data_IF_812397491912
#
_entry.id   IF_812397491912
#
_cell.length_a   1.000
_cell.length_b   1.000
_cell.length_c   1.000
_cell.angle_alpha   90.00
_cell.angle_beta   90.00
_cell.angle_gamma   90.00
#
_symmetry.space_group_name_H-M   'P 1'
#
loop_
_entity.id
_entity.type
_entity.pdbx_description
1 polymer ?
#
# COMPACT_ATOMS: atom_id res chain seq x y z
N UNK A 1 39.17 -54.62 -60.08
CA UNK A 1 38.55 -52.98 -59.95
C UNK A 1 36.99 -52.94 -59.49
N UNK A 2 36.63 -53.68 -58.02
CA UNK A 2 35.89 -53.98 -57.43
C UNK A 2 35.98 -53.66 -55.67
N UNK A 3 37.29 -54.04 -55.44
CA UNK A 3 37.38 -53.87 -53.71
C UNK A 3 37.95 -53.02 -53.73
N UNK A 4 37.95 -52.00 -54.14
CA UNK A 4 38.51 -50.64 -53.68
C UNK A 4 37.21 -49.58 -53.28
N UNK A 5 36.02 -49.85 -53.68
CA UNK A 5 34.64 -48.97 -53.77
C UNK A 5 34.26 -49.37 -51.99
N UNK A 6 34.13 -50.75 -51.56
CA UNK A 6 33.97 -50.92 -50.60
C UNK A 6 34.55 -50.09 -49.19
N UNK A 7 35.61 -50.02 -49.19
CA UNK A 7 36.78 -49.01 -48.29
C UNK A 7 36.47 -48.06 -47.87
N UNK A 8 35.53 -47.16 -49.13
CA UNK A 8 35.58 -45.87 -49.00
C UNK A 8 34.00 -46.10 -48.65
N UNK A 9 32.78 -46.72 -48.48
CA UNK A 9 31.85 -46.66 -47.88
C UNK A 9 32.07 -47.26 -46.51
N UNK A 10 32.73 -47.48 -45.90
CA UNK A 10 33.19 -47.77 -44.33
C UNK A 10 33.89 -46.51 -43.68
N UNK A 11 34.33 -45.35 -44.22
CA UNK A 11 34.81 -44.73 -43.91
C UNK A 11 33.45 -42.77 -43.22
N UNK A 12 32.47 -43.55 -43.60
CA UNK A 12 31.08 -42.77 -43.65
C UNK A 12 30.60 -43.37 -42.41
N UNK A 13 30.80 -44.46 -42.00
CA UNK A 13 30.39 -44.50 -40.42
C UNK A 13 30.68 -44.19 -39.10
N UNK A 14 31.88 -43.27 -39.16
CA UNK A 14 32.47 -43.11 -37.88
C UNK A 14 32.45 -41.29 -37.44
N UNK A 15 31.11 -40.72 -37.74
CA UNK A 15 30.80 -39.01 -37.75
C UNK A 15 29.16 -39.29 -36.67
N UNK A 16 29.53 -39.99 -35.96
CA UNK A 16 27.93 -40.40 -35.03
C UNK A 16 27.93 -39.92 -34.00
N UNK A 17 29.28 -39.17 -33.40
CA UNK A 17 28.71 -38.86 -31.71
C UNK A 17 29.30 -37.20 -32.08
N UNK A 18 27.97 -36.70 -31.75
CA UNK A 18 28.16 -35.26 -31.46
C UNK A 18 28.52 -35.26 -30.12
N UNK A 19 29.36 -34.26 -29.96
CA UNK A 19 30.06 -33.98 -28.59
C UNK A 19 29.95 -33.32 -28.21
N UNK A 20 29.51 -32.73 -26.93
CA UNK A 20 29.06 -31.51 -26.27
C UNK A 20 29.96 -30.73 -26.03
N UNK A 21 31.33 -30.62 -25.90
CA UNK A 21 32.63 -29.97 -26.32
C UNK A 21 32.19 -28.02 -27.02
N UNK A 22 31.37 -28.24 -27.64
CA UNK A 22 31.28 -27.07 -28.42
C UNK A 22 29.93 -26.30 -27.60
N UNK A 23 29.49 -26.50 -26.67
CA UNK A 23 28.75 -26.43 -25.79
C UNK A 23 29.61 -25.53 -24.30
N UNK A 24 30.43 -25.61 -24.28
CA UNK A 24 31.47 -25.11 -22.93
C UNK A 24 32.97 -25.26 -23.95
N UNK A 25 33.14 -24.56 -24.75
CA UNK A 25 34.43 -24.06 -25.80
C UNK A 25 35.46 -23.83 -24.48
N UNK A 26 35.49 -22.76 -23.71
CA UNK A 26 36.78 -22.33 -22.90
C UNK A 26 37.39 -23.71 -21.96
N UNK A 27 36.65 -24.64 -22.38
CA UNK A 27 37.36 -25.99 -20.93
C UNK A 27 38.03 -26.85 -22.26
N UNK A 28 37.99 -26.72 -23.17
CA UNK A 28 39.18 -27.77 -24.68
C UNK A 28 38.55 -29.24 -23.95
N UNK A 29 39.66 -29.67 -25.19
CA UNK A 29 39.42 -31.16 -25.22
C UNK A 29 40.39 -31.66 -23.96
N UNK A 30 39.75 -33.00 -23.44
CA UNK A 30 40.46 -33.58 -22.29
C UNK A 30 41.61 -34.49 -22.42
N UNK A 31 41.69 -34.83 -23.70
CA UNK A 31 43.06 -35.30 -24.53
C UNK A 31 44.47 -34.33 -24.02
N UNK A 32 44.33 -33.58 -24.11
CA UNK A 32 45.62 -32.45 -23.68
C UNK A 32 44.94 -32.10 -21.98
N UNK A 33 45.68 -33.09 -21.15
CA UNK A 33 45.12 -32.28 -19.55
C UNK A 33 45.91 -31.39 -19.19
N UNK A 34 46.27 -30.29 -20.12
CA UNK A 34 46.57 -28.99 -19.59
C UNK A 34 45.88 -28.06 -19.36
N UNK A 35 44.52 -28.49 -19.03
CA UNK A 35 43.33 -27.24 -19.17
C UNK A 35 43.30 -26.99 -17.44
N UNK A 36 42.98 -25.80 -17.39
CA UNK A 36 43.16 -25.05 -16.31
C UNK A 36 41.83 -24.41 -15.56
N UNK A 37 41.52 -25.76 -14.83
CA UNK A 37 40.32 -25.60 -13.72
C UNK A 37 41.17 -24.91 -12.44
N UNK A 38 40.49 -23.99 -11.65
CA UNK A 38 38.81 -23.47 -11.87
C UNK A 38 38.95 -22.80 -13.29
N UNK A 39 37.75 -22.84 -13.95
CA UNK A 39 37.36 -21.49 -14.79
C UNK A 39 37.31 -20.30 -13.98
N UNK A 40 38.10 -19.43 -14.42
CA UNK A 40 37.42 -17.97 -13.79
C UNK A 40 37.01 -17.22 -14.61
N UNK A 41 35.59 -16.71 -14.28
CA UNK A 41 34.58 -15.69 -14.70
C UNK A 41 34.91 -14.15 -14.11
N UNK A 42 35.61 -13.23 -15.02
CA UNK A 42 35.46 -11.73 -14.24
C UNK A 42 33.75 -11.21 -14.74
N UNK A 43 33.57 -10.75 -13.64
CA UNK A 43 32.14 -10.22 -13.89
C UNK A 43 31.77 -9.02 -13.14
N UNK A 44 31.84 -8.39 -14.38
CA UNK A 44 31.38 -6.90 -14.15
C UNK A 44 29.56 -6.87 -14.20
N UNK A 45 29.14 -6.85 -12.77
CA UNK A 45 27.79 -6.55 -12.27
C UNK A 45 27.69 -5.66 -11.19
N UNK A 46 27.21 -4.69 -10.65
CA UNK A 46 26.51 -4.31 -9.83
C UNK A 46 24.86 -5.65 -9.20
N UNK A 47 24.87 -6.00 -9.68
CA UNK A 47 24.03 -7.10 -8.95
C UNK A 47 24.05 -8.14 -8.27
N UNK A 48 23.31 -8.21 -7.39
CA UNK A 48 23.19 -9.21 -6.16
C UNK A 48 22.92 -10.94 -6.69
N UNK A 49 22.39 -10.52 -7.73
CA UNK A 49 22.58 -12.16 -8.96
C UNK A 49 23.27 -12.21 -10.35
N UNK A 50 23.82 -13.44 -10.84
CA UNK A 50 23.76 -13.65 -11.68
C UNK A 50 23.67 -14.68 -12.26
N UNK A 51 23.31 -15.12 -13.59
CA UNK A 51 23.45 -16.67 -14.03
C UNK A 51 24.62 -17.34 -14.67
N UNK A 52 24.75 -17.96 -14.43
CA UNK A 52 25.97 -19.31 -15.00
C UNK A 52 25.30 -20.31 -15.56
N UNK A 53 26.49 -20.72 -16.68
CA UNK A 53 25.55 -21.78 -17.14
C UNK A 53 27.18 -22.85 -16.84
N UNK A 54 26.61 -24.27 -16.39
CA UNK A 54 27.14 -25.20 -16.07
C UNK A 54 26.45 -26.62 -17.05
N UNK A 55 27.33 -27.53 -17.10
CA UNK A 55 27.06 -29.17 -17.54
C UNK A 55 25.83 -29.32 -16.93
N UNK A 56 24.73 -29.96 -17.80
CA UNK A 56 23.90 -31.33 -17.31
C UNK A 56 23.93 -32.11 -17.26
N UNK A 57 23.34 -33.32 -16.53
CA UNK A 57 23.37 -34.78 -16.11
C UNK A 57 23.42 -35.63 -17.20
N UNK A 58 23.07 -35.04 -18.75
CA UNK A 58 23.67 -35.85 -20.10
C UNK A 58 24.60 -35.05 -20.93
N UNK A 59 25.44 -34.42 -20.11
CA UNK A 59 26.87 -33.79 -20.79
C UNK A 59 27.76 -35.10 -21.28
N UNK A 60 28.11 -34.59 -22.34
CA UNK A 60 29.20 -35.85 -22.53
C UNK A 60 30.51 -35.45 -23.03
N UNK A 61 31.47 -35.18 -22.22
CA UNK A 61 32.73 -34.25 -22.51
C UNK A 61 34.27 -35.24 -23.50
N UNK A 62 34.31 -35.22 -24.42
CA UNK A 62 34.95 -36.09 -25.00
C UNK A 62 34.68 -36.83 -25.78
N UNK A 63 35.83 -37.93 -26.22
CA UNK A 63 35.42 -39.36 -27.19
C UNK A 63 34.74 -40.48 -26.48
N UNK A 64 34.30 -40.40 -25.11
CA UNK A 64 34.32 -41.41 -24.26
C UNK A 64 33.04 -41.45 -23.28
N UNK A 65 32.64 -42.51 -24.02
CA UNK A 65 31.19 -42.87 -23.28
C UNK A 65 31.58 -43.19 -21.65
N UNK A 66 32.43 -43.69 -21.36
CA UNK A 66 32.80 -43.73 -19.71
C UNK A 66 32.59 -42.62 -18.96
N UNK A 67 32.67 -41.54 -19.76
CA UNK A 67 32.57 -40.15 -19.31
C UNK A 67 31.06 -39.84 -18.49
N UNK A 68 31.16 -39.48 -17.01
CA UNK A 68 29.66 -39.49 -16.49
C UNK A 68 29.87 -38.11 -16.26
N UNK A 69 28.64 -37.18 -16.23
CA UNK A 69 29.08 -35.63 -15.40
C UNK A 69 27.84 -35.75 -14.30
N UNK A 70 28.42 -35.20 -13.31
CA UNK A 70 26.81 -35.38 -12.15
C UNK A 70 27.35 -34.06 -11.23
N UNK A 71 25.86 -33.19 -11.64
CA UNK A 71 25.84 -32.32 -10.67
C UNK A 71 25.55 -31.54 -9.27
N UNK A 72 26.52 -31.20 -8.69
CA UNK A 72 26.77 -30.43 -7.64
C UNK A 72 25.14 -30.34 -6.80
N UNK A 73 24.99 -30.50 -5.90
CA UNK A 73 23.48 -30.83 -4.97
C UNK A 73 23.22 -28.92 -4.62
N UNK A 74 24.33 -28.35 -4.13
CA UNK A 74 24.29 -26.76 -4.45
C UNK A 74 23.77 -26.16 -6.01
N UNK A 75 24.45 -26.55 -6.98
CA UNK A 75 24.07 -26.54 -8.39
C UNK A 75 22.49 -26.94 -8.92
N UNK A 76 21.83 -28.02 -8.21
CA UNK A 76 20.45 -28.48 -8.15
C UNK A 76 19.93 -27.85 -7.91
N UNK A 77 19.87 -26.77 -6.44
CA UNK A 77 19.53 -26.14 -5.42
C UNK A 77 19.31 -25.20 -6.21
N UNK A 78 20.23 -24.44 -7.09
CA UNK A 78 20.06 -23.01 -7.57
C UNK A 78 19.31 -23.01 -9.40
N UNK A 79 18.96 -24.19 -9.49
CA UNK A 79 19.07 -24.25 -10.95
C UNK A 79 17.62 -23.53 -11.43
N UNK A 80 17.80 -22.70 -12.70
CA UNK A 80 16.76 -22.18 -13.08
C UNK A 80 15.78 -22.83 -14.43
N UNK A 81 15.06 -24.04 -13.70
CA UNK A 81 14.16 -25.46 -14.92
C UNK A 81 13.90 -24.21 -16.05
N UNK A 82 13.50 -23.26 -16.42
CA UNK A 82 12.54 -22.55 -17.48
C UNK A 82 13.93 -22.17 -18.35
N UNK A 83 15.34 -22.17 -17.98
CA UNK A 83 16.72 -22.21 -19.21
C UNK A 83 17.28 -23.14 -19.37
N UNK A 84 17.25 -24.46 -18.34
CA UNK A 84 17.97 -25.50 -18.52
C UNK A 84 17.31 -26.78 -19.17
N UNK A 85 18.18 -27.34 -19.82
CA UNK A 85 17.60 -28.93 -20.33
C UNK A 85 19.06 -29.97 -20.24
N UNK A 86 18.75 -31.13 -20.57
CA UNK A 86 19.70 -32.08 -20.13
C UNK A 86 21.17 -32.06 -20.16
N UNK A 87 21.36 -31.10 -21.45
CA UNK A 87 22.64 -31.24 -21.04
C UNK A 87 23.54 -29.65 -20.69
N UNK A 88 22.57 -29.15 -20.69
CA UNK A 88 23.10 -27.53 -20.07
C UNK A 88 22.15 -26.77 -19.20
N UNK A 89 22.87 -26.60 -18.10
CA UNK A 89 22.14 -26.19 -17.02
C UNK A 89 22.65 -24.42 -16.40
N UNK A 90 21.60 -23.73 -16.20
CA UNK A 90 21.68 -22.31 -16.05
C UNK A 90 21.56 -22.18 -14.44
N UNK A 91 22.49 -21.98 -13.80
CA UNK A 91 22.77 -21.74 -11.96
C UNK A 91 22.28 -19.93 -12.02
N UNK A 92 21.91 -19.58 -10.67
CA UNK A 92 22.04 -18.69 -10.25
C UNK A 92 22.86 -18.68 -8.99
N UNK A 93 23.30 -17.77 -9.37
CA UNK A 93 24.62 -17.24 -8.32
C UNK A 93 24.47 -16.09 -7.41
N UNK A 94 24.51 -15.73 -6.54
CA UNK A 94 24.39 -14.75 -4.92
C UNK A 94 25.41 -13.89 -4.89
N UNK A 95 25.28 -12.97 -5.02
CA UNK A 95 26.69 -11.83 -4.06
C UNK A 95 25.65 -11.34 -3.55
N UNK A 96 25.44 -11.44 -2.28
CA UNK A 96 24.82 -10.61 -0.63
C UNK A 96 25.68 -9.54 -0.10
N UNK A 97 27.12 -9.79 -0.09
CA UNK A 97 28.16 -9.34 0.78
C UNK A 97 28.97 -8.37 0.00
N UNK A 98 28.91 -6.98 0.04
CA UNK A 98 29.17 -5.81 -0.51
C UNK A 98 31.13 -6.14 -0.67
N UNK A 99 31.23 -7.13 0.25
CA UNK A 99 33.04 -6.89 0.65
C UNK A 99 33.77 -7.96 0.13
N UNK A 100 32.44 -8.61 -0.47
CA UNK A 100 33.34 -10.00 -1.06
C UNK A 100 33.67 -10.16 -2.79
N UNK A 101 34.64 -9.85 -2.88
CA UNK A 101 34.99 -9.81 -4.83
C UNK A 101 34.94 -10.83 -4.98
N UNK A 102 35.42 -12.28 -4.38
CA UNK A 102 35.05 -13.41 -5.14
C UNK A 102 34.43 -14.71 -4.81
N UNK A 103 34.11 -15.50 -5.61
CA UNK A 103 32.90 -16.57 -5.24
C UNK A 103 33.84 -17.54 -5.71
N UNK A 104 33.98 -19.04 -5.02
CA UNK A 104 34.12 -20.07 -5.65
C UNK A 104 32.66 -21.09 -5.67
N UNK A 105 32.52 -21.54 -6.88
CA UNK A 105 31.20 -22.14 -6.67
C UNK A 105 31.63 -23.68 -7.74
N UNK A 106 31.31 -24.82 -7.22
CA UNK A 106 31.79 -26.11 -7.98
C UNK A 106 30.15 -26.41 -8.91
N UNK A 107 30.01 -26.49 -9.82
CA UNK A 107 29.05 -27.00 -11.09
C UNK A 107 28.56 -28.34 -10.86
N UNK A 108 29.94 -29.09 -10.45
CA UNK A 108 29.87 -30.63 -10.41
C UNK A 108 31.04 -31.05 -10.95
N UNK A 109 31.34 -32.43 -11.09
CA UNK A 109 32.35 -33.34 -11.35
C UNK A 109 32.17 -34.33 -12.67
N UNK A 110 32.98 -34.68 -13.40
CA UNK A 110 33.36 -34.94 -14.11
C UNK A 110 33.76 -36.59 -13.33
N UNK A 111 33.34 -37.66 -14.12
CA UNK A 111 33.32 -39.10 -12.95
C UNK A 111 34.02 -39.38 -14.75
N UNK A 112 35.45 -40.14 -14.76
CA UNK A 112 36.13 -40.96 -15.89
C UNK A 112 36.74 -41.98 -15.27
N UNK A 113 35.93 -43.13 -15.84
CA UNK A 113 35.86 -44.81 -16.12
C UNK A 113 37.04 -44.91 -17.12
N UNK A 114 38.07 -44.87 -17.48
CA UNK A 114 38.44 -45.35 -18.56
C UNK A 114 39.54 -46.81 -18.51
N UNK A 115 40.38 -47.22 -19.43
CA UNK A 115 40.90 -48.58 -19.48
C UNK A 115 42.60 -47.37 -18.87
N UNK A 116 42.98 -46.30 -19.16
CA UNK A 116 44.09 -46.00 -19.17
C UNK A 116 44.00 -44.68 -18.02
N UNK A 117 42.59 -44.38 -17.42
CA UNK A 117 42.26 -43.28 -16.61
C UNK A 117 41.54 -43.29 -15.60
N UNK A 118 41.54 -43.40 -14.22
CA UNK A 118 39.99 -43.72 -13.51
C UNK A 118 40.51 -42.29 -12.30
N UNK A 119 39.60 -41.55 -12.65
CA UNK A 119 39.43 -40.39 -11.67
C UNK A 119 38.53 -39.36 -12.09
N UNK A 120 38.21 -38.58 -10.89
CA UNK A 120 36.97 -37.40 -11.04
C UNK A 120 37.88 -36.21 -11.16
N UNK A 121 37.56 -35.50 -11.98
CA UNK A 121 37.89 -33.56 -12.27
C UNK A 121 36.32 -32.37 -12.05
N UNK A 122 36.47 -32.02 -10.71
CA UNK A 122 35.55 -31.15 -10.47
C UNK A 122 35.54 -29.89 -11.22
N UNK A 123 34.47 -29.55 -11.89
CA UNK A 123 33.89 -27.89 -12.50
C UNK A 123 33.66 -27.19 -11.89
N UNK A 124 35.50 -26.42 -10.99
CA UNK A 124 35.15 -25.19 -10.14
C UNK A 124 34.83 -24.16 -11.04
N UNK A 125 34.39 -23.19 -10.57
CA UNK A 125 34.79 -22.13 -11.05
C UNK A 125 34.77 -20.84 -9.84
N UNK A 126 35.70 -19.98 -10.40
CA UNK A 126 36.29 -18.67 -9.28
C UNK A 126 35.13 -17.37 -10.22
N UNK A 127 34.29 -16.91 -9.40
CA UNK A 127 33.71 -15.69 -9.79
C UNK A 127 34.03 -14.39 -9.43
N UNK A 128 35.07 -13.51 -9.88
CA UNK A 128 35.52 -12.47 -9.74
C UNK A 128 34.84 -11.30 -10.26
N UNK A 129 34.13 -10.79 -8.87
CA UNK A 129 33.14 -9.94 -9.15
C UNK A 129 33.76 -8.23 -9.06
N UNK A 130 33.73 -7.68 -10.09
CA UNK A 130 34.79 -6.28 -10.41
C UNK A 130 33.87 -4.91 -9.67
N UNK A 131 32.71 -5.02 -9.20
CA UNK A 131 31.84 -4.26 -8.50
C UNK A 131 31.35 -4.97 -7.15
N UNK A 132 31.21 -4.09 -6.15
CA UNK A 132 30.11 -4.88 -4.96
C UNK A 132 28.89 -5.14 -5.64
N UNK A 133 27.68 -5.55 -5.06
CA UNK A 133 26.34 -5.34 -5.58
C UNK A 133 26.17 -4.12 -5.32
N UNK A 134 24.79 -3.48 -5.44
CA UNK A 134 23.89 -2.46 -5.32
C UNK A 134 23.28 -2.80 -3.93
N UNK A 135 23.29 -1.48 -2.88
CA UNK A 135 22.59 -1.64 -2.39
C UNK A 135 20.59 -1.56 -2.61
N UNK A 136 20.31 -2.34 -2.63
CA UNK A 136 18.52 -2.70 -3.07
C UNK A 136 17.97 -1.39 -2.54
N UNK A 137 17.86 -0.69 -1.63
CA UNK A 137 17.36 0.40 -1.35
C UNK A 137 17.74 1.08 -2.17
N UNK A 138 18.62 1.15 -3.00
CA UNK A 138 18.74 2.84 -3.94
C UNK A 138 18.54 2.19 -5.47
N UNK A 139 17.82 1.45 -5.83
CA UNK A 139 17.66 0.78 -7.08
C UNK A 139 16.80 2.01 -7.48
N UNK A 140 16.62 2.13 -8.68
CA UNK A 140 15.33 2.62 -9.96
C UNK A 140 14.10 2.04 -9.78
N UNK A 141 12.67 2.16 -9.82
CA UNK A 141 12.07 1.61 -9.97
C UNK A 141 11.05 1.32 -11.36
N UNK A 142 10.56 0.56 -11.39
CA UNK A 142 9.94 0.47 -12.87
C UNK A 142 8.58 0.17 -12.57
N UNK A 143 7.72 1.50 -13.38
CA UNK A 143 5.98 1.10 -13.20
C UNK A 143 5.53 -0.14 -13.86
N UNK A 144 5.03 -1.12 -12.90
CA UNK A 144 4.20 -2.26 -13.17
C UNK A 144 2.73 -2.02 -13.82
N UNK A 145 2.45 -0.97 -14.42
CA UNK A 145 0.94 -0.77 -14.81
C UNK A 145 0.61 -1.89 -15.64
N UNK A 146 -0.25 -2.46 -16.01
CA UNK A 146 -0.97 -3.51 -17.03
C UNK A 146 -0.61 -3.99 -18.59
N UNK A 147 0.13 -1.84 -19.00
CA UNK A 147 -0.18 -2.48 -20.41
C UNK A 147 1.25 -1.24 -20.83
N UNK A 148 2.09 -1.03 -19.66
CA UNK A 148 3.25 -0.24 -20.10
C UNK A 148 4.43 -0.23 -19.43
N UNK A 149 4.90 -2.09 -19.81
CA UNK A 149 5.81 -2.10 -19.24
C UNK A 149 6.81 -1.57 -19.74
N UNK A 150 8.15 -0.88 -18.99
CA UNK A 150 9.13 -0.55 -19.78
C UNK A 150 10.51 -1.23 -19.69
N UNK A 151 11.03 -1.85 -20.94
CA UNK A 151 11.96 -2.92 -20.84
C UNK A 151 13.22 -1.95 -20.62
N UNK A 152 14.27 -1.97 -19.65
CA UNK A 152 15.37 -1.27 -19.24
C UNK A 152 16.30 -1.14 -20.76
N UNK A 153 16.35 0.10 -21.54
CA UNK A 153 17.12 0.16 -22.24
C UNK A 153 18.44 -0.37 -22.85
N UNK A 154 19.36 -0.63 -21.50
CA UNK A 154 20.39 -1.39 -21.35
C UNK A 154 20.19 -2.76 -21.63
N UNK A 155 19.16 -3.79 -21.77
CA UNK A 155 18.67 -4.73 -22.31
C UNK A 155 18.69 -5.33 -23.68
N UNK A 156 18.59 -3.71 -24.92
CA UNK A 156 18.83 -4.05 -26.32
C UNK A 156 17.97 -5.03 -26.46
N UNK A 157 16.88 -5.64 -26.10
CA UNK A 157 16.32 -6.49 -26.47
C UNK A 157 14.36 -6.12 -26.29
N UNK A 158 13.74 -6.26 -27.19
CA UNK A 158 12.40 -6.26 -26.90
C UNK A 158 11.72 -7.44 -26.13
N UNK A 159 12.13 -8.16 -25.45
CA UNK A 159 11.78 -9.41 -24.90
C UNK A 159 13.24 -10.41 -23.98
N UNK A 160 12.83 -9.27 -22.79
CA UNK A 160 14.31 -10.03 -21.95
C UNK A 160 13.84 -11.08 -21.02
N UNK A 161 14.38 -12.16 -20.27
CA UNK A 161 13.92 -13.11 -19.69
C UNK A 161 13.34 -12.28 -18.29
N UNK A 162 12.88 -12.56 -17.54
CA UNK A 162 12.46 -11.23 -16.13
C UNK A 162 12.40 -12.81 -15.20
N UNK A 163 13.12 -12.54 -14.01
CA UNK A 163 12.66 -13.38 -12.58
C UNK A 163 12.62 -12.02 -11.48
N UNK A 164 11.90 -12.72 -10.69
CA UNK A 164 12.02 -11.97 -9.42
C UNK A 164 12.20 -12.92 -8.03
N UNK A 165 12.96 -12.07 -7.41
CA UNK A 165 13.04 -13.02 -5.88
C UNK A 165 11.68 -12.82 -5.25
N UNK A 166 11.06 -14.33 -5.08
CA UNK A 166 10.14 -14.49 -4.42
C UNK A 166 10.45 -15.85 -2.82
N UNK A 167 10.20 -15.10 -1.47
CA UNK A 167 10.52 -16.02 -0.58
C UNK A 167 11.75 -16.95 -0.61
N UNK A 168 13.14 -16.09 -0.84
CA UNK A 168 13.72 -16.62 -1.22
C UNK A 168 14.29 -17.48 -2.85
N UNK A 169 12.99 -17.47 -3.34
CA UNK A 169 12.86 -18.18 -4.35
C UNK A 169 13.39 -17.29 -5.72
N UNK A 170 14.22 -17.78 -6.83
CA UNK A 170 14.54 -16.81 -7.87
C UNK A 170 13.48 -17.61 -9.12
N UNK A 171 12.46 -16.80 -9.37
CA UNK A 171 11.53 -17.16 -10.57
C UNK A 171 11.36 -16.78 -11.40
N UNK A 172 10.94 -17.46 -12.41
CA UNK A 172 10.35 -16.69 -13.98
C UNK A 172 9.51 -15.59 -13.56
N UNK A 173 9.66 -14.59 -14.07
CA UNK A 173 8.08 -13.37 -13.95
C UNK A 173 7.50 -13.50 -15.39
N UNK A 174 6.13 -13.49 -14.96
CA UNK A 174 5.25 -13.17 -16.13
C UNK A 174 4.92 -11.88 -15.37
N UNK A 175 4.98 -10.96 -16.08
CA UNK A 175 4.55 -9.44 -15.85
C UNK A 175 2.45 -9.52 -16.11
N UNK A 176 2.19 -10.37 -17.08
CA UNK A 176 0.33 -10.27 -17.04
C UNK A 176 0.07 -11.17 -16.22
N UNK A 177 0.48 -12.50 -15.60
CA UNK A 177 -0.07 -13.46 -14.60
C UNK A 177 0.48 -12.90 -13.42
N UNK A 178 1.89 -13.39 -13.22
CA UNK A 178 2.38 -13.34 -12.01
C UNK A 178 1.84 -12.05 -10.95
N UNK A 179 1.50 -12.48 -9.30
CA UNK A 179 1.49 -11.33 -8.50
C UNK A 179 2.33 -11.04 -8.00
N UNK A 180 2.90 -9.58 -8.65
CA UNK A 180 3.66 -8.63 -7.46
C UNK A 180 3.58 -7.81 -6.14
N UNK A 181 4.40 -7.28 -5.63
CA UNK A 181 4.02 -6.67 -4.04
C UNK A 181 5.00 -5.53 -4.19
N UNK A 182 4.36 -4.83 -3.59
CA UNK A 182 4.95 -3.36 -3.54
C UNK A 182 6.56 -3.37 -2.81
N UNK A 183 7.59 -3.08 -3.88
CA UNK A 183 9.26 -3.30 -3.36
C UNK A 183 10.42 -4.72 -3.83
N UNK A 184 8.92 -5.64 -4.50
CA UNK A 184 9.50 -6.80 -5.32
C UNK A 184 10.68 -6.42 -6.16
N UNK A 185 11.87 -6.96 -5.83
CA UNK A 185 12.23 -6.41 -7.01
C UNK A 185 12.85 -7.32 -8.10
N UNK A 186 12.78 -7.09 -9.76
CA UNK A 186 12.91 -7.39 -11.10
C UNK A 186 14.10 -7.60 -11.41
N UNK A 187 14.71 -8.57 -11.89
CA UNK A 187 15.35 -8.77 -12.56
C UNK A 187 15.34 -8.82 -14.11
N UNK A 188 16.12 -8.11 -15.36
CA UNK A 188 16.25 -8.79 -16.50
C UNK A 188 17.01 -9.16 -17.29
N UNK A 189 17.15 -10.06 -17.80
CA UNK A 189 18.58 -10.63 -18.43
C UNK A 189 18.15 -10.62 -20.12
N UNK A 190 19.19 -10.54 -20.80
CA UNK A 190 19.02 -10.65 -22.37
C UNK A 190 19.25 -11.63 -22.90
N UNK A 191 18.20 -11.75 -23.50
CA UNK A 191 17.83 -13.23 -24.31
C UNK A 191 18.57 -13.96 -25.24
N UNK A 192 19.37 -12.63 -25.53
CA UNK A 192 20.45 -13.36 -26.98
C UNK A 192 21.74 -13.64 -26.48
N UNK A 193 22.42 -13.12 -25.27
CA UNK A 193 23.07 -13.71 -24.17
C UNK A 193 23.01 -15.14 -23.40
N UNK A 194 21.41 -15.41 -22.94
CA UNK A 194 20.93 -16.70 -22.65
C UNK A 194 21.04 -17.89 -23.19
N UNK A 195 20.62 -17.19 -24.53
CA UNK A 195 20.51 -18.68 -26.13
C UNK A 195 21.98 -18.48 -26.68
N UNK A 196 22.55 -17.80 -26.32
CA UNK A 196 23.68 -18.07 -27.07
C UNK A 196 25.23 -19.26 -26.84
N UNK A 197 25.40 -19.51 -27.34
CA UNK A 197 26.35 -20.81 -26.95
C UNK A 197 27.81 -20.32 -26.61
N UNK A 198 28.00 -19.29 -27.18
CA UNK A 198 29.52 -18.42 -26.41
C UNK A 198 29.36 -18.16 -25.11
N UNK A 199 28.15 -17.77 -24.57
CA UNK A 199 28.59 -16.95 -23.44
C UNK A 199 28.12 -18.00 -22.51
N UNK A 200 29.24 -17.98 -21.56
CA UNK A 200 28.99 -18.79 -19.57
C UNK A 200 28.15 -18.59 -18.75
N UNK A 201 27.93 -16.86 -18.52
CA UNK A 201 27.32 -16.55 -17.51
C UNK A 201 26.42 -15.06 -18.54
N UNK A 202 25.74 -14.44 -17.63
CA UNK A 202 25.23 -13.36 -17.54
C UNK A 202 25.04 -12.90 -16.27
N UNK A 203 24.87 -11.22 -16.72
CA UNK A 203 24.97 -10.51 -16.03
C UNK A 203 23.22 -9.62 -15.97
N UNK A 204 22.54 -9.49 -15.01
CA UNK A 204 20.96 -8.74 -15.69
C UNK A 204 21.14 -7.41 -16.27
N UNK A 205 20.77 -7.42 -17.35
CA UNK A 205 21.00 -6.03 -17.85
C UNK A 205 20.28 -5.08 -17.16
N UNK A 206 19.42 -4.95 -16.06
CA UNK A 206 18.13 -4.05 -15.15
C UNK A 206 18.40 -4.82 -14.07
N UNK A 207 17.69 -3.98 -13.18
CA UNK A 207 17.51 -4.67 -11.49
C UNK A 207 16.46 -3.17 -11.16
N UNK A 208 15.74 -3.63 -11.08
CA UNK A 208 14.27 -3.12 -10.82
C UNK A 208 13.11 -3.24 -9.46
N UNK A 209 12.93 -2.05 -8.80
CA UNK A 209 11.93 -2.35 -7.87
C UNK A 209 10.68 -2.05 -8.72
N UNK A 210 9.60 -2.77 -8.30
CA UNK A 210 8.33 -2.84 -8.79
C UNK A 210 7.27 -1.78 -8.42
N UNK A 211 6.60 -0.73 -8.57
CA UNK A 211 6.06 0.68 -8.48
C UNK A 211 4.92 0.62 -9.13
N UNK A 212 3.73 1.39 -8.71
CA UNK A 212 2.41 1.72 -9.06
C UNK A 212 2.02 2.89 -8.64
N UNK A 213 1.39 3.42 -9.87
CA UNK A 213 -0.16 4.49 -9.01
C UNK A 213 -0.56 4.06 -7.65
N UNK A 214 -1.41 5.63 -7.10
CA UNK A 214 -1.51 4.98 -5.82
C UNK A 214 -2.80 4.49 -5.76
N UNK A 215 -2.99 3.61 -4.81
CA UNK A 215 -4.70 2.14 -4.75
C UNK A 215 -5.48 3.16 -4.46
N UNK A 216 -6.85 2.69 -4.45
CA UNK A 216 -8.14 3.19 -3.81
C UNK A 216 -7.89 2.93 -2.70
N UNK A 217 -8.24 3.82 -1.79
CA UNK A 217 -8.78 3.26 -0.19
C UNK A 217 -10.13 2.99 -0.10
N UNK A 218 -10.76 1.76 0.69
CA UNK A 218 -12.27 1.01 0.35
C UNK A 218 -12.28 0.54 1.70
N UNK A 219 -12.97 0.51 2.55
CA UNK A 219 -13.56 -0.70 3.38
C UNK A 219 -14.26 -1.67 2.60
N UNK A 220 -13.98 -2.47 3.49
CA UNK A 220 -14.10 -4.13 3.16
C UNK A 220 -15.54 -4.50 3.42
N UNK A 221 -16.43 -4.95 2.49
CA UNK A 221 -17.65 -5.66 2.65
C UNK A 221 -19.08 -4.52 3.11
N UNK A 222 -18.73 -3.14 2.82
CA UNK A 222 -19.43 -1.76 3.05
C UNK A 222 -20.19 -1.22 2.21
N UNK A 223 -21.29 -0.82 1.77
CA UNK A 223 -21.60 -0.16 1.15
C UNK A 223 -21.37 1.22 1.30
N UNK A 224 -20.97 2.02 0.59
CA UNK A 224 -20.52 3.39 0.79
C UNK A 224 -21.10 4.33 0.19
N UNK A 225 -21.75 5.29 0.71
CA UNK A 225 -22.59 6.50 -0.49
C UNK A 225 -21.55 7.43 -0.03
N UNK A 226 -21.95 8.39 -1.01
CA UNK A 226 -20.61 9.68 -1.22
C UNK A 226 -22.00 10.90 -0.68
N UNK A 227 -21.20 11.60 0.36
CA UNK A 227 -21.89 12.66 0.45
C UNK A 227 -21.20 13.85 0.28
N UNK A 228 -21.30 15.44 -0.20
CA UNK A 228 -20.53 16.51 -0.55
C UNK A 228 -20.85 17.61 1.02
N UNK A 229 -20.17 18.34 1.34
CA UNK A 229 -20.58 18.67 2.53
C UNK A 229 -19.46 20.03 2.03
N UNK A 230 -20.21 20.85 1.78
CA UNK A 230 -19.37 21.99 0.86
C UNK A 230 -18.43 21.76 0.06
N UNK A 231 -16.97 21.92 -0.16
CA UNK A 231 -15.92 20.87 -1.15
C UNK A 231 -15.31 19.85 -0.49
N UNK A 232 -15.70 19.04 0.56
CA UNK A 232 -15.20 17.88 1.17
C UNK A 232 -16.22 16.73 0.58
N UNK A 233 -15.55 15.44 -0.01
CA UNK A 233 -16.00 14.39 -0.42
C UNK A 233 -16.03 13.76 1.08
N UNK A 234 -16.99 13.33 1.26
CA UNK A 234 -17.37 12.42 2.43
C UNK A 234 -18.07 10.59 2.23
N UNK A 235 -17.21 9.81 2.47
CA UNK A 235 -17.91 8.18 2.33
C UNK A 235 -18.28 7.88 3.36
N UNK A 236 -19.98 7.93 3.28
CA UNK A 236 -20.67 7.33 4.38
C UNK A 236 -20.75 5.91 4.24
N UNK A 237 -20.54 5.32 5.97
CA UNK A 237 -20.90 3.80 6.06
C UNK A 237 -22.11 3.84 7.01
N UNK A 238 -23.53 3.30 6.91
CA UNK A 238 -24.11 3.08 7.44
C UNK A 238 -24.32 1.68 8.35
N UNK A 239 -24.55 1.15 9.31
CA UNK A 239 -24.64 0.24 9.82
C UNK A 239 -25.79 0.04 11.14
N UNK A 240 -25.66 -0.94 11.59
CA UNK A 240 -26.39 -1.48 12.82
C UNK A 240 -25.61 -1.85 13.67
N UNK A 241 -24.88 -1.91 13.46
CA UNK A 241 -23.66 -1.73 15.16
C UNK A 241 -22.51 -1.22 14.68
N UNK A 242 -21.62 -0.85 15.66
CA UNK A 242 -20.11 -0.30 15.79
C UNK A 242 -19.44 -1.49 15.94
N UNK A 243 -17.75 -1.56 15.02
CA UNK A 243 -17.09 -2.49 15.68
C UNK A 243 -15.98 -2.43 14.85
N UNK A 244 -15.38 -3.97 14.50
CA UNK A 244 -14.28 -3.51 13.45
C UNK A 244 -14.45 -3.61 12.22
N UNK A 245 -13.47 -2.61 11.78
CA UNK A 245 -13.67 -2.42 10.29
C UNK A 245 -12.24 -2.67 9.70
N UNK A 246 -12.28 -3.35 8.34
CA UNK A 246 -11.11 -3.65 7.54
C UNK A 246 -10.89 -2.81 6.10
N UNK A 247 -10.14 -1.61 6.38
CA UNK A 247 -9.19 -1.21 4.97
C UNK A 247 -8.71 -2.23 4.13
N UNK A 248 -9.01 -1.19 3.11
CA UNK A 248 -8.31 -2.29 1.83
C UNK A 248 -7.43 -1.43 0.73
N UNK A 249 -5.94 -1.13 0.26
CA UNK A 249 -5.69 -0.34 -0.54
C UNK A 249 -5.84 -1.41 -1.92
N UNK A 250 -7.23 -0.87 -2.60
CA UNK A 250 -7.50 -1.52 -3.78
C UNK A 250 -6.76 -1.36 -5.18
N UNK A 251 -6.67 -1.70 -5.91
CA UNK A 251 -6.03 -1.82 -7.26
C UNK A 251 -6.88 -2.48 -8.27
N UNK A 252 -6.61 -2.55 -9.47
CA UNK A 252 -7.41 -2.99 -10.24
C UNK A 252 -6.90 -4.42 -11.19
N UNK A 253 -7.61 -4.85 -11.98
CA UNK A 253 -6.66 -6.64 -12.56
C UNK A 253 -5.34 -7.21 -11.87
N UNK A 254 -4.18 -7.63 -12.38
CA UNK A 254 -3.58 -8.55 -11.74
C UNK A 254 -2.92 -8.22 -10.46
N UNK A 255 -2.54 -6.85 -10.70
CA UNK A 255 -1.48 -6.18 -9.25
C UNK A 255 -2.61 -5.70 -8.26
N UNK A 256 -3.77 -5.99 -8.27
CA UNK A 256 -4.98 -6.31 -7.06
C UNK A 256 -4.37 -6.86 -5.94
N UNK A 257 -3.09 -7.32 -5.52
CA UNK A 257 -2.54 -7.67 -4.37
C UNK A 257 -0.98 -6.80 -4.22
N UNK A 258 -0.96 -6.02 -4.96
CA UNK A 258 0.11 -5.00 -5.38
C UNK A 258 0.85 -4.21 -3.66
N UNK A 259 -0.32 -3.72 -2.98
CA UNK A 259 -0.55 -3.25 -1.84
C UNK A 259 -0.70 -3.85 -0.45
N UNK A 260 -0.59 -5.00 -0.87
CA UNK A 260 -1.39 -6.24 0.03
C UNK A 260 -1.21 -6.14 1.26
N UNK A 261 0.22 -5.99 1.97
CA UNK A 261 1.30 -5.86 3.16
C UNK A 261 1.63 -4.54 3.16
N UNK A 262 1.13 -3.34 2.71
CA UNK A 262 1.09 -2.04 3.23
C UNK A 262 0.51 -1.85 4.40
N UNK A 263 0.58 -0.93 5.01
CA UNK A 263 -0.15 -0.24 6.26
C UNK A 263 -0.79 0.90 6.23
N UNK A 264 -2.21 1.35 6.41
CA UNK A 264 -2.32 2.65 6.83
C UNK A 264 -2.57 3.43 8.41
N UNK A 265 -2.80 4.51 8.06
CA UNK A 265 -3.12 5.13 9.53
C UNK A 265 -4.46 5.58 9.69
N UNK A 266 -4.92 5.74 10.45
CA UNK A 266 -6.41 5.83 10.59
C UNK A 266 -6.34 7.49 11.50
N UNK A 267 -7.31 8.28 11.41
CA UNK A 267 -7.26 9.26 12.12
C UNK A 267 -8.94 9.41 12.77
N UNK A 268 -9.23 10.07 13.85
CA UNK A 268 -10.47 10.36 14.19
C UNK A 268 -10.26 11.95 13.77
N UNK A 269 -11.52 12.61 12.95
CA UNK A 269 -11.46 14.11 12.23
C UNK A 269 -12.40 15.00 12.65
N UNK A 270 -12.97 16.13 12.13
CA UNK A 270 -13.61 17.05 12.75
C UNK A 270 -13.45 17.98 11.40
N UNK A 271 -15.25 18.80 11.73
CA UNK A 271 -14.91 19.62 10.96
C UNK A 271 -14.41 21.17 11.35
N UNK A 272 -13.50 22.10 10.69
CA UNK A 272 -13.53 23.15 11.00
C UNK A 272 -14.91 23.99 10.62
N UNK A 273 -14.46 25.27 10.79
CA UNK A 273 -15.29 26.61 11.19
C UNK A 273 -15.75 26.82 9.44
N UNK A 274 -14.57 26.31 8.34
CA UNK A 274 -15.16 26.19 6.67
C UNK A 274 -15.20 25.60 6.30
N UNK A 275 -15.70 24.36 7.21
CA UNK A 275 -16.26 22.55 7.01
C UNK A 275 -15.13 21.82 6.00
N UNK A 276 -13.55 22.43 6.14
CA UNK A 276 -12.59 21.43 5.90
C UNK A 276 -12.07 20.34 7.06
N UNK A 277 -11.76 19.65 6.97
CA UNK A 277 -11.52 18.29 7.67
C UNK A 277 -10.05 18.59 8.75
N UNK A 278 -10.18 18.54 9.98
CA UNK A 278 -9.50 18.74 10.83
C UNK A 278 -9.13 17.09 11.12
N UNK A 279 -7.75 16.34 11.25
CA UNK A 279 -6.89 15.13 11.79
C UNK A 279 -6.79 15.77 13.17
N UNK A 280 -7.27 14.70 13.90
CA UNK A 280 -7.40 15.22 15.80
C UNK A 280 -6.38 13.51 15.88
N UNK A 281 -7.15 12.95 16.54
CA UNK A 281 -6.45 11.56 17.39
C UNK A 281 -6.20 10.10 16.67
N UNK A 282 -4.57 9.63 16.64
CA UNK A 282 -4.72 8.60 15.87
C UNK A 282 -5.58 7.15 16.69
N UNK A 283 -6.05 6.22 15.51
CA UNK A 283 -6.80 5.04 15.87
C UNK A 283 -5.58 4.39 15.57
N UNK A 284 -5.95 3.37 16.67
CA UNK A 284 -4.85 2.01 16.44
C UNK A 284 -5.06 0.99 15.18
N UNK A 285 -4.09 0.79 14.74
CA UNK A 285 -4.29 -0.37 13.10
C UNK A 285 -3.78 -1.46 13.81
N UNK A 286 -4.36 -2.39 13.26
CA UNK A 286 -3.41 -3.79 13.35
C UNK A 286 -4.08 -4.33 11.78
N UNK A 287 -3.28 -4.76 11.03
CA UNK A 287 -3.51 -5.11 9.78
C UNK A 287 -4.11 -4.29 8.49
N UNK A 288 -4.65 -3.66 8.84
CA UNK A 288 -5.30 -2.30 8.31
C UNK A 288 -6.84 -2.64 9.17
N UNK A 289 -6.74 -3.39 10.25
CA UNK A 289 -8.13 -3.15 11.11
C UNK A 289 -7.83 -2.44 12.03
N UNK A 290 -9.55 -1.80 12.25
CA UNK A 290 -9.70 -0.55 13.38
C UNK A 290 -10.90 -0.59 13.67
N UNK A 291 -10.97 0.04 15.03
CA UNK A 291 -12.51 -0.31 16.11
C UNK A 291 -12.90 1.24 16.00
N UNK A 292 -14.27 1.12 15.48
CA UNK A 292 -15.27 2.35 15.98
C UNK A 292 -16.07 1.56 17.07
N UNK A 293 -16.16 2.95 17.86
CA UNK A 293 -16.97 2.82 19.09
C UNK A 293 -18.34 3.84 18.73
N UNK A 294 -18.55 4.66 18.50
CA UNK A 294 -19.57 5.61 18.22
C UNK A 294 -19.81 5.97 16.79
N UNK A 295 -20.69 7.42 16.77
CA UNK A 295 -20.62 8.07 15.35
C UNK A 295 -19.58 9.08 15.30
N UNK A 296 -18.85 8.90 13.92
CA UNK A 296 -17.66 9.98 14.51
C UNK A 296 -17.08 9.86 12.64
N UNK A 297 -16.61 11.08 12.42
CA UNK A 297 -15.51 11.13 11.06
C UNK A 297 -14.27 10.94 11.34
N UNK A 298 -13.65 9.97 10.01
CA UNK A 298 -12.61 9.55 10.36
C UNK A 298 -12.13 10.22 8.90
N UNK A 299 -10.47 10.06 9.09
CA UNK A 299 -9.10 10.36 8.16
C UNK A 299 -8.70 8.85 7.61
N UNK A 300 -8.62 8.29 6.58
CA UNK A 300 -7.88 7.14 6.22
C UNK A 300 -6.54 7.29 5.31
N UNK A 301 -5.07 7.56 5.57
CA UNK A 301 -4.26 8.10 4.91
C UNK A 301 -3.76 6.79 4.60
N UNK A 302 -2.80 6.76 3.37
CA UNK A 302 -1.96 5.94 2.65
C UNK A 302 -0.45 6.42 2.43
N UNK A 303 0.50 6.43 2.67
CA UNK A 303 2.12 7.58 2.39
C UNK A 303 2.62 6.24 1.51
N UNK A 304 2.85 7.01 0.58
CA UNK A 304 3.39 5.86 -0.90
C UNK A 304 5.06 6.95 -1.67
N UNK A 305 5.47 7.01 -1.30
CA UNK A 305 6.91 7.32 -1.60
C UNK A 305 7.14 7.00 -3.05
N UNK A 306 7.04 6.11 -3.69
CA UNK A 306 7.57 5.04 -4.89
C UNK A 306 6.37 5.35 -6.08
N UNK A 307 4.69 6.00 -5.59
CA UNK A 307 3.41 6.04 -6.25
C UNK A 307 3.47 7.22 -6.97
N UNK A 308 3.59 8.28 -6.59
CA UNK A 308 4.05 9.40 -7.16
C UNK A 308 5.07 10.13 -6.90
N UNK A 309 5.77 11.40 -8.26
CA UNK A 309 6.66 11.95 -7.70
C UNK A 309 6.75 13.15 -6.90
N UNK A 310 5.61 13.36 -6.81
CA UNK A 310 5.16 15.02 -5.87
C UNK A 310 4.59 14.77 -5.20
N UNK A 311 3.35 13.68 -5.16
CA UNK A 311 2.58 13.44 -3.88
C UNK A 311 2.73 12.26 -3.38
N UNK A 312 3.30 12.81 -1.91
CA UNK A 312 3.79 11.22 -1.34
C UNK A 312 2.65 10.71 -0.23
N UNK A 313 1.44 11.08 -0.31
CA UNK A 313 0.21 10.35 0.38
C UNK A 313 -1.23 10.79 0.25
N UNK A 314 -1.86 10.03 -0.01
CA UNK A 314 -3.36 9.94 -0.21
C UNK A 314 -4.22 9.82 0.88
N UNK A 315 -5.12 10.63 0.98
CA UNK A 315 -6.67 10.88 2.58
C UNK A 315 -7.77 10.15 1.65
N UNK A 316 -8.47 9.62 2.66
CA UNK A 316 -9.64 9.76 2.61
C UNK A 316 -10.87 9.64 4.05
N UNK A 317 -11.71 10.81 3.42
CA UNK A 317 -12.98 11.24 4.34
C UNK A 317 -13.81 9.85 4.41
N UNK A 318 -14.15 9.35 5.91
CA UNK A 318 -15.10 8.53 5.87
C UNK A 318 -15.92 8.79 7.36
N UNK A 319 -17.52 8.87 7.13
CA UNK A 319 -18.34 9.21 8.39
C UNK A 319 -19.08 7.91 8.57
N UNK A 320 -19.00 7.32 9.84
CA UNK A 320 -19.71 6.03 10.14
C UNK A 320 -20.70 6.31 10.91
N UNK A 321 -22.04 6.00 10.80
CA UNK A 321 -23.48 6.04 11.65
C UNK A 321 -23.64 5.13 11.62
N UNK A 322 -24.67 5.13 12.69
CA UNK A 322 -25.96 4.07 12.90
C UNK A 322 -27.05 4.38 11.89
N UNK A 323 -27.25 3.10 11.49
CA UNK A 323 -29.16 2.94 10.93
C UNK A 323 -29.87 3.34 11.73
N UNK A 324 -30.63 4.44 12.01
CA UNK A 324 -31.23 5.10 13.25
C UNK A 324 -32.65 5.38 11.84
N UNK A 325 -33.95 5.19 12.57
CA UNK A 325 -35.02 5.55 11.81
C UNK A 325 -35.39 6.75 12.72
N UNK A 326 -34.56 7.60 13.52
CA UNK A 326 -35.44 8.56 14.43
C UNK A 326 -33.82 9.64 14.81
N UNK A 327 -33.87 10.49 14.89
CA UNK A 327 -32.77 11.60 15.36
C UNK A 327 -33.73 12.03 16.80
N UNK A 328 -33.07 11.83 17.87
CA UNK A 328 -33.88 12.66 18.97
C UNK A 328 -33.75 14.53 18.50
N UNK A 329 -34.79 14.83 19.42
CA UNK A 329 -34.75 16.42 19.81
C UNK A 329 -34.34 16.78 21.37
N UNK A 330 -33.84 17.01 20.76
CA UNK A 330 -32.85 18.29 22.46
C UNK A 330 -33.60 19.31 22.88
N UNK A 331 -34.60 19.66 23.52
CA UNK A 331 -34.94 20.96 24.36
C UNK A 331 -34.34 21.14 25.52
N UNK A 332 -33.66 22.67 25.75
CA UNK A 332 -33.69 23.21 26.89
C UNK A 332 -33.78 24.52 27.21
N UNK A 333 -34.29 25.05 28.43
CA UNK A 333 -34.62 26.31 29.02
C UNK A 333 -33.48 27.17 29.48
N UNK A 334 -33.55 28.67 28.90
CA UNK A 334 -32.58 29.31 29.06
C UNK A 334 -33.07 30.38 29.91
N UNK A 335 -32.59 30.65 31.21
CA UNK A 335 -33.61 31.94 32.01
C UNK A 335 -32.15 33.23 31.97
N UNK A 336 -33.35 34.12 31.76
CA UNK A 336 -32.61 35.06 31.94
C UNK A 336 -33.25 36.36 32.72
N UNK A 337 -32.50 37.28 33.14
CA UNK A 337 -33.18 38.75 33.96
C UNK A 337 -33.57 39.54 33.00
N UNK A 338 -34.54 39.60 33.46
CA UNK A 338 -35.44 40.68 32.10
C UNK A 338 -34.64 41.90 32.10
N UNK A 339 -34.38 42.14 30.48
CA UNK A 339 -33.61 43.45 30.07
C UNK A 339 -31.99 43.26 30.05
N UNK A 340 -31.67 41.92 30.79
CA UNK A 340 -30.27 41.34 30.99
C UNK A 340 -29.72 40.35 29.77
N UNK A 341 -30.51 40.15 28.83
CA UNK A 341 -29.86 39.20 27.88
C UNK A 341 -28.42 39.44 27.61
N UNK A 342 -27.62 39.03 28.13
CA UNK A 342 -26.23 39.26 27.89
C UNK A 342 -25.67 39.21 26.52
N UNK A 343 -26.29 37.54 26.18
CA UNK A 343 -25.65 36.84 24.88
C UNK A 343 -26.85 36.92 23.59
N UNK A 344 -27.16 37.50 22.66
CA UNK A 344 -28.28 36.89 21.59
C UNK A 344 -28.44 35.40 21.18
N UNK A 345 -29.45 35.06 21.87
CA UNK A 345 -29.69 33.38 20.80
C UNK A 345 -28.81 33.05 19.66
N UNK A 346 -28.64 31.94 19.45
CA UNK A 346 -26.94 31.34 18.62
C UNK A 346 -27.48 30.22 18.41
N UNK A 347 -26.74 30.03 16.70
CA UNK A 347 -27.20 28.30 16.78
C UNK A 347 -25.24 28.10 16.73
N UNK A 348 -24.49 27.48 16.76
CA UNK A 348 -23.22 27.06 16.41
C UNK A 348 -23.53 25.89 14.75
N UNK A 349 -22.58 26.17 14.26
CA UNK A 349 -22.81 25.56 12.60
C UNK A 349 -22.39 24.32 12.78
N UNK A 350 -21.62 24.01 13.93
CA UNK A 350 -21.11 22.62 13.93
C UNK A 350 -21.12 22.33 14.96
N UNK A 351 -21.75 21.22 15.66
CA UNK A 351 -21.68 20.54 16.53
C UNK A 351 -21.19 18.70 17.08
N UNK A 352 -20.86 18.46 18.33
CA UNK A 352 -20.40 16.93 17.78
C UNK A 352 -19.50 16.76 16.92
N UNK A 353 -18.35 17.50 16.65
CA UNK A 353 -17.57 17.43 15.53
C UNK A 353 -17.98 17.52 13.90
N UNK A 354 -19.72 16.83 13.46
CA UNK A 354 -19.95 16.33 12.72
C UNK A 354 -21.27 16.66 12.13
N UNK A 355 -21.63 17.02 13.12
CA UNK A 355 -23.27 17.77 12.64
C UNK A 355 -23.34 18.84 12.07
N UNK A 356 -24.19 19.56 10.95
CA UNK A 356 -23.82 20.70 10.61
C UNK A 356 -25.35 21.76 10.96
N UNK A 357 -24.92 22.86 10.94
CA UNK A 357 -26.05 23.31 10.94
C UNK A 357 -26.94 23.82 9.33
N UNK A 358 -28.29 23.29 9.17
CA UNK A 358 -29.11 23.53 8.47
C UNK A 358 -29.94 24.95 7.86
N UNK A 359 -30.55 24.67 9.31
CA UNK A 359 -31.74 25.50 9.53
C UNK A 359 -31.40 26.31 10.74
N UNK A 360 -31.60 28.06 11.20
CA UNK A 360 -31.83 28.28 12.22
C UNK A 360 -33.21 29.04 12.12
N UNK A 361 -34.56 29.39 13.03
CA UNK A 361 -35.70 29.95 13.02
C UNK A 361 -36.12 30.34 14.73
N UNK A 362 -36.82 31.37 14.88
CA UNK A 362 -37.60 32.17 15.70
C UNK A 362 -38.83 32.61 15.12
N UNK A 363 -39.70 32.39 15.92
CA UNK A 363 -41.21 32.72 15.05
C UNK A 363 -41.23 32.33 14.16
N UNK A 364 -41.76 33.19 12.76
CA UNK A 364 -42.04 32.99 12.04
C UNK A 364 -40.73 33.28 10.89
N UNK A 365 -39.95 33.95 11.61
CA UNK A 365 -38.45 34.03 10.80
C UNK A 365 -37.74 32.91 10.88
N UNK A 366 -37.19 32.31 10.22
CA UNK A 366 -36.11 31.56 9.51
C UNK A 366 -35.04 31.69 8.50
N UNK A 367 -33.52 31.05 8.82
CA UNK A 367 -32.68 31.06 7.88
C UNK A 367 -32.61 29.70 7.63
N UNK A 368 -32.46 29.62 6.41
CA UNK A 368 -31.95 28.29 6.03
C UNK A 368 -30.43 28.12 5.20
N UNK A 369 -29.53 27.35 5.34
CA UNK A 369 -28.41 26.95 4.89
C UNK A 369 -28.13 26.23 3.74
N UNK A 370 -27.56 26.19 2.53
CA UNK A 370 -27.62 25.30 1.75
C UNK A 370 -26.38 25.32 1.40
N UNK A 371 -25.31 24.33 1.24
CA UNK A 371 -23.93 23.96 1.79
C UNK A 371 -23.58 25.33 1.94
N UNK A 372 -23.77 25.86 3.15
CA UNK A 372 -22.63 27.02 3.77
C UNK A 372 -22.80 28.32 3.73
N UNK A 373 -23.83 28.76 2.70
CA UNK A 373 -24.51 29.67 1.97
C UNK A 373 -25.74 29.71 2.47
N UNK A 374 -26.13 31.26 3.12
CA UNK A 374 -27.53 31.73 2.98
C UNK A 374 -28.14 31.70 2.71
N UNK A 375 -29.86 30.81 2.48
CA UNK A 375 -30.67 31.39 1.23
C UNK A 375 -31.50 32.77 1.96
N UNK A 376 -31.71 33.53 1.36
CA UNK A 376 -32.96 34.83 1.57
C UNK A 376 -32.03 36.08 2.54
N UNK A 377 -33.28 36.57 3.36
CA UNK A 377 -32.51 37.92 3.74
C UNK A 377 -32.50 37.62 4.82
N UNK A 378 -31.00 38.12 5.24
CA UNK A 378 -30.16 38.46 6.47
C UNK A 378 -31.03 39.29 7.34
N UNK A 379 -31.82 40.30 7.34
CA UNK A 379 -31.78 40.95 8.39
C UNK A 379 -31.95 40.99 9.57
N UNK A 380 -32.34 39.67 10.05
CA UNK A 380 -32.77 39.51 11.82
C UNK A 380 -31.62 38.05 11.78
N UNK A 381 -30.91 38.12 10.94
CA UNK A 381 -29.85 36.64 11.42
C UNK A 381 -28.38 37.82 10.94
N UNK A 382 -27.57 37.56 12.32
CA UNK A 382 -26.33 37.89 12.10
C UNK A 382 -24.91 36.74 11.68
N UNK A 383 -24.62 36.23 10.77
CA UNK A 383 -24.29 35.42 10.72
C UNK A 383 -22.28 35.01 10.93
N UNK A 384 -22.19 34.72 11.56
CA UNK A 384 -20.56 34.86 12.22
C UNK A 384 -19.80 33.80 11.99
N UNK A 385 -18.61 33.46 11.95
CA UNK A 385 -17.33 32.93 11.17
C UNK A 385 -18.12 30.87 12.12
N UNK A 386 -18.56 30.99 12.72
CA UNK A 386 -19.02 29.18 13.57
C UNK A 386 -20.01 29.28 14.16
N UNK A 387 -20.92 30.35 14.00
CA UNK A 387 -21.89 30.29 14.23
C UNK A 387 -23.19 31.48 13.68
N UNK A 388 -24.58 31.32 14.03
CA UNK A 388 -25.56 32.15 13.35
C UNK A 388 -26.45 32.99 14.87
N UNK A 389 -26.46 34.16 14.80
CA UNK A 389 -27.16 35.22 15.68
C UNK A 389 -28.69 35.24 15.57
N UNK A 390 -29.34 35.30 16.35
CA UNK A 390 -30.71 36.51 15.58
C UNK A 390 -30.63 37.72 16.48
N UNK A 391 -30.91 38.54 16.00
CA UNK A 391 -31.27 39.94 15.86
C UNK A 391 -31.77 40.90 17.04
N UNK A 392 -31.97 39.96 18.09
CA UNK A 392 -33.50 40.37 18.71
C UNK A 392 -32.77 40.37 20.34
N UNK A 393 -32.26 41.27 21.22
CA UNK A 393 -31.96 41.20 22.59
C UNK A 393 -33.46 41.38 23.01
N UNK A 394 -33.84 40.43 24.24
CA UNK A 394 -35.31 39.97 25.49
C UNK A 394 -35.94 39.03 24.73
N UNK A 395 -35.50 38.26 24.20
CA UNK A 395 -36.04 37.22 23.38
C UNK A 395 -36.71 36.27 24.12
N UNK A 396 -38.52 36.24 23.61
CA UNK A 396 -39.09 35.29 24.73
C UNK A 396 -39.77 34.40 23.59
N UNK A 397 -39.45 33.39 24.10
CA UNK A 397 -39.75 32.15 23.45
C UNK A 397 -39.23 31.34 22.47
N UNK A 398 -39.53 30.32 21.44
CA UNK A 398 -38.38 29.50 21.17
C UNK A 398 -37.62 29.47 19.63
N UNK A 399 -36.37 29.32 20.15
CA UNK A 399 -35.11 29.36 18.98
C UNK A 399 -35.07 27.66 18.67
N UNK A 400 -34.91 27.80 17.32
CA UNK A 400 -34.60 25.87 16.86
C UNK A 400 -33.73 26.15 15.96
N UNK A 401 -32.50 25.21 16.42
CA UNK A 401 -31.38 24.65 15.00
C UNK A 401 -31.68 23.59 14.62
N UNK A 402 -31.50 23.14 13.59
CA UNK A 402 -31.67 21.99 12.80
C UNK A 402 -30.62 22.00 12.19
N UNK A 403 -30.06 20.77 12.16
CA UNK A 403 -28.71 19.91 12.23
C UNK A 403 -28.62 18.65 10.97
N UNK A 404 -28.05 18.65 10.38
CA UNK A 404 -27.51 17.46 9.72
C UNK A 404 -26.70 16.49 9.77
N UNK A 405 -26.27 15.10 9.72
CA UNK A 405 -25.32 14.09 9.47
C UNK A 405 -24.78 13.99 7.96
N UNK A 406 -23.43 13.93 7.47
CA UNK A 406 -23.43 13.61 6.04
C UNK A 406 -23.92 12.03 6.02
N UNK A 407 -24.55 12.37 4.88
CA UNK A 407 -25.39 11.06 4.06
C UNK A 407 -26.52 10.92 4.75
N UNK A 408 -27.25 11.62 5.82
CA UNK A 408 -28.24 11.28 6.13
C UNK A 408 -29.30 12.24 5.61
N UNK A 409 -30.51 11.55 5.79
CA UNK A 409 -31.88 12.28 5.48
C UNK A 409 -32.57 12.96 6.48
N UNK A 410 -32.41 12.34 7.55
CA UNK A 410 -32.90 12.84 9.00
C UNK A 410 -32.26 13.85 9.64
N UNK A 411 -33.03 14.60 10.41
CA UNK A 411 -32.50 16.04 11.51
C UNK A 411 -32.54 16.08 12.67
N UNK A 412 -31.40 16.43 13.26
CA UNK A 412 -31.07 16.43 14.43
C UNK A 412 -31.76 17.77 15.00
N UNK A 413 -32.62 18.07 16.09
CA UNK A 413 -33.16 19.18 16.57
C UNK A 413 -32.83 19.79 17.78
N UNK A 414 -32.39 21.25 17.81
CA UNK A 414 -31.92 21.62 19.26
C UNK A 414 -33.41 22.88 19.67
N UNK A 415 -33.97 22.93 20.86
CA UNK A 415 -34.96 23.68 20.94
C UNK A 415 -34.25 24.32 22.11
N UNK A 416 -34.62 25.76 21.77
CA UNK A 416 -33.87 26.76 23.17
C UNK A 416 -35.19 27.40 23.37
N UNK A 417 -35.92 27.40 24.49
CA UNK A 417 -36.57 27.90 25.39
C UNK A 417 -36.32 29.33 25.95
N UNK A 418 -36.41 30.61 25.54
CA UNK A 418 -36.15 31.28 26.10
C UNK A 418 -37.32 32.55 27.03
N UNK A 419 -37.06 32.71 28.52
CA UNK A 419 -37.79 33.10 29.97
C UNK A 419 -36.82 33.85 30.28
N UNK A 420 -37.51 35.04 30.56
CA UNK A 420 -37.37 36.20 31.65
C UNK A 420 -37.84 36.12 32.70
N UNK A 421 -36.88 36.31 33.88
CA UNK A 421 -37.72 36.23 35.14
C UNK A 421 -37.77 37.87 35.94
N UNK A 422 -38.75 37.82 36.46
CA UNK A 422 -38.56 39.40 37.34
C UNK A 422 -37.60 38.67 38.21
N UNK A 423 -37.22 40.21 38.41
CA UNK A 423 -35.71 40.08 39.79
C UNK A 423 -36.17 39.55 41.11
N UNK A 424 -37.32 40.09 41.61
CA UNK A 424 -38.01 38.97 43.02
C UNK A 424 -38.03 37.35 43.08
N UNK A 425 -37.77 36.63 41.56
CA UNK A 425 -38.15 35.35 41.08
C UNK A 425 -36.33 34.90 41.32
N UNK A 426 -35.54 35.91 41.24
CA UNK A 426 -33.76 35.25 41.34
C UNK A 426 -33.60 34.93 42.24
N UNK A 427 -32.90 34.17 42.84
CA UNK A 427 -32.42 33.28 44.02
C UNK A 427 -30.34 33.82 43.57
N UNK A 428 -29.88 34.50 44.64
CA UNK A 428 -28.46 34.08 44.80
C UNK A 428 -28.01 33.42 45.66
N UNK A 429 -26.82 32.59 45.98
CA UNK A 429 -26.43 31.88 46.64
C UNK A 429 -25.20 32.64 47.38
N UNK A 430 -24.69 32.76 48.81
CA UNK A 430 -23.66 33.07 49.16
C UNK A 430 -22.55 33.77 48.89
N UNK A 431 -21.86 32.80 47.41
CA UNK A 431 -20.85 33.07 46.95
C UNK A 431 -21.13 34.20 45.89
N UNK A 432 -22.40 34.51 45.96
CA UNK A 432 -23.45 35.64 44.83
C UNK A 432 -23.66 34.97 43.67
N UNK A 433 -23.00 33.57 43.32
CA UNK A 433 -24.25 32.95 42.04
C UNK A 433 -25.62 32.61 41.82
N UNK A 434 -25.99 33.23 40.51
CA UNK A 434 -27.43 33.66 40.43
C UNK A 434 -27.91 32.41 39.87
N UNK A 435 -29.64 31.80 40.62
CA UNK A 435 -30.19 31.12 39.87
C UNK A 435 -31.68 31.41 39.36
N UNK A 436 -31.91 30.86 38.37
CA UNK A 436 -33.13 31.48 37.92
C UNK A 436 -34.26 30.01 38.39
N UNK A 437 -35.38 30.22 38.15
CA UNK A 437 -36.79 29.30 38.50
C UNK A 437 -36.36 28.12 37.34
N UNK A 438 -35.50 28.17 36.18
CA UNK A 438 -35.63 27.01 35.13
C UNK A 438 -34.23 26.27 35.48
N UNK A 439 -33.21 26.95 36.55
CA UNK A 439 -32.19 26.30 36.64
C UNK A 439 -32.18 25.40 37.42
N UNK A 440 -31.13 24.62 37.24
CA UNK A 440 -30.82 23.38 38.25
C UNK A 440 -29.93 23.50 40.01
N UNK A 441 -30.84 23.35 40.98
CA UNK A 441 -30.47 23.98 41.99
C UNK A 441 -31.85 24.73 42.63
N UNK A 442 -32.41 25.82 41.67
CA UNK A 442 -33.24 26.85 42.57
C UNK A 442 -33.97 26.42 43.24
N UNK A 443 -34.75 25.52 43.13
CA UNK A 443 -35.79 24.72 44.10
C UNK A 443 -35.34 24.18 45.50
N UNK A 444 -34.05 24.11 45.65
CA UNK A 444 -33.14 23.91 46.64
C UNK A 444 -33.00 25.09 47.32
N UNK A 445 -32.11 25.80 46.63
CA UNK A 445 -31.76 27.25 47.51
C UNK A 445 -33.24 28.11 47.87
N UNK A 446 -34.24 28.03 47.44
CA UNK A 446 -35.66 28.47 47.55
C UNK A 446 -35.73 27.94 49.13
N UNK A 447 -36.11 26.98 48.76
CA UNK A 447 -35.98 26.19 50.29
C UNK A 447 -35.09 26.15 51.53
N UNK A 448 -33.86 26.64 51.15
CA UNK A 448 -33.37 26.97 52.30
C UNK A 448 -33.29 27.87 52.74
N UNK A 449 -33.19 28.89 51.77
CA UNK A 449 -34.01 29.95 52.14
C UNK A 449 -35.14 30.43 52.93
N UNK A 450 -36.02 30.01 52.49
CA UNK A 450 -37.58 30.12 53.44
C UNK A 450 -37.47 29.39 54.46
N UNK A 451 -36.42 28.09 54.62
CA UNK A 451 -36.33 27.70 56.25
C UNK A 451 -35.68 28.79 57.39
N UNK A 452 -35.01 29.37 56.93
CA UNK A 452 -33.87 30.55 57.33
C UNK A 452 -34.97 31.66 57.82
N UNK A 453 -36.13 31.91 57.41
CA UNK A 453 -37.41 32.77 57.78
C UNK A 453 -38.19 32.62 58.41
N UNK A 454 -37.99 31.49 59.08
CA UNK A 454 -38.92 30.39 60.39
C UNK A 454 -38.43 30.15 60.90
#
# INVERSE_FOLDING_TARGET
>A
MFIMIIFLLFFQYCYGSTYDNALFPMVGNLSNINTSFPLVYKVESNSNYILIRCPGEKYRHGNESMVKYELNSRAKRNLIKSLSNNKVVWIKISNSNQDRKETNFTCGKLIINSKHFNGTIYWNLSIKWKFPPYNLMNISHINVKLNKWKIPISCNTTDPYTFYNKNKSFLPYNHKEDKIYKDEVIYFFNKNILINTTYNYASPCGVYKAALGFPNIEIMDKIVKIDVVGKTKIHVINDNSFGYYHAALKTKGVNKFFFKKEEIKVFTAKFDDTFGIVRENSISVNKNKFKIQKTNLIVITYACDTCHKTIKSISKVFFFELNRTRYPSESKTIGYRRNELMERPNCRKIIDNYKFLIEMSYGNDKIILDNFYTLGVKEKFIVKKNMIEYRKNNILGEVRCVYRTPGSKEVFKIVMIYIHYPEEFILKDSAGNVYYPSSSGYAKLYEEQMSNLT
#
